data_IF_323532516956
#
_entry.id   IF_323532516956
#
_cell.length_a   1.000
_cell.length_b   1.000
_cell.length_c   1.000
_cell.angle_alpha   90.00
_cell.angle_beta   90.00
_cell.angle_gamma   90.00
#
_symmetry.space_group_name_H-M   'P 1'
#
loop_
_entity.id
_entity.type
_entity.pdbx_description
1 polymer ?
#
# COMPACT_ATOMS: atom_id res chain seq x y z
N UNK A 1 36.93 -16.47 84.54
CA UNK A 1 35.15 -17.67 85.12
C UNK A 1 34.29 -16.35 84.01
N UNK A 2 32.79 -17.07 83.92
CA UNK A 2 31.56 -16.38 83.69
C UNK A 2 31.85 -15.62 82.39
N UNK A 3 31.37 -15.84 80.87
CA UNK A 3 31.02 -15.23 79.80
C UNK A 3 29.23 -15.30 80.00
N UNK A 4 29.12 -14.14 79.75
CA UNK A 4 27.79 -13.22 79.85
C UNK A 4 27.02 -13.32 78.24
N UNK A 5 26.24 -13.97 77.52
CA UNK A 5 26.11 -14.05 76.42
C UNK A 5 24.91 -12.26 76.49
N UNK A 6 24.61 -11.49 75.82
CA UNK A 6 23.73 -10.54 75.98
C UNK A 6 23.04 -10.42 74.39
N UNK A 7 21.86 -11.18 74.67
CA UNK A 7 20.20 -11.41 73.59
C UNK A 7 20.01 -9.47 73.55
N UNK A 8 20.18 -9.18 72.27
CA UNK A 8 19.41 -7.78 72.04
C UNK A 8 18.35 -8.38 71.34
N UNK A 9 17.09 -7.94 71.56
CA UNK A 9 15.78 -8.42 71.00
C UNK A 9 15.74 -6.86 69.96
N UNK A 10 15.29 -7.09 69.25
CA UNK A 10 14.92 -5.95 68.10
C UNK A 10 13.54 -5.20 68.16
N UNK A 11 13.45 -4.43 68.15
CA UNK A 11 12.23 -3.87 68.11
C UNK A 11 11.41 -3.63 66.85
N UNK A 12 10.15 -3.72 66.91
CA UNK A 12 9.81 -3.65 65.68
C UNK A 12 8.84 -2.57 65.61
N UNK A 13 8.86 -1.60 64.94
CA UNK A 13 8.49 -0.27 64.90
C UNK A 13 6.92 -0.74 63.94
N UNK A 14 6.01 -0.30 64.74
CA UNK A 14 4.81 -0.62 63.68
C UNK A 14 4.68 1.45 62.93
N UNK A 15 5.03 1.25 62.02
CA UNK A 15 4.78 2.12 61.04
C UNK A 15 3.01 2.41 60.75
N UNK A 16 2.31 3.54 61.55
CA UNK A 16 1.08 3.63 61.75
C UNK A 16 0.80 4.69 60.40
N UNK A 17 0.29 3.98 59.11
CA UNK A 17 0.24 4.72 58.03
C UNK A 17 -1.34 5.34 58.05
N UNK A 18 -1.18 6.30 58.14
CA UNK A 18 -2.02 7.63 58.13
C UNK A 18 -3.07 7.73 56.35
N UNK A 19 -4.38 6.90 56.43
CA UNK A 19 -5.01 6.97 55.13
C UNK A 19 -5.70 7.91 55.20
N UNK A 20 -5.31 9.08 54.28
CA UNK A 20 -6.02 10.17 53.81
C UNK A 20 -7.05 9.75 52.33
N UNK A 21 -8.20 9.96 52.59
CA UNK A 21 -9.00 9.77 52.12
C UNK A 21 -8.64 10.85 50.04
N UNK A 22 -8.59 9.45 49.08
CA UNK A 22 -8.18 10.20 48.04
C UNK A 22 -9.50 11.24 47.33
N UNK A 23 -8.78 12.41 47.27
CA UNK A 23 -10.00 13.40 46.20
C UNK A 23 -10.37 12.51 45.58
N UNK A 24 -11.26 13.22 44.91
CA UNK A 24 -12.66 12.79 43.83
C UNK A 24 -11.87 13.26 42.82
N UNK A 25 -11.52 12.70 41.75
CA UNK A 25 -11.07 13.12 40.86
C UNK A 25 -12.00 13.25 39.43
N UNK A 26 -12.11 14.31 39.22
CA UNK A 26 -13.03 15.58 38.30
C UNK A 26 -12.45 14.19 36.96
N UNK A 27 -13.20 13.61 36.73
CA UNK A 27 -13.37 12.91 35.05
C UNK A 27 -13.44 14.40 33.95
N UNK A 28 -12.25 14.37 33.68
CA UNK A 28 -12.04 15.37 31.98
C UNK A 28 -13.51 15.07 31.22
N UNK A 29 -14.24 15.57 30.60
CA UNK A 29 -15.50 15.96 30.01
C UNK A 29 -14.71 15.14 28.77
N UNK A 30 -15.61 13.84 28.46
CA UNK A 30 -15.02 12.98 27.42
C UNK A 30 -14.74 13.97 25.93
N UNK A 31 -14.29 13.68 25.87
CA UNK A 31 -13.84 13.90 24.10
C UNK A 31 -14.76 13.90 23.53
N UNK A 32 -15.38 14.45 22.66
CA UNK A 32 -16.83 14.51 21.72
C UNK A 32 -16.27 13.00 20.77
N UNK A 33 -17.34 12.45 20.91
CA UNK A 33 -17.11 11.05 19.71
C UNK A 33 -16.66 11.48 18.46
N UNK A 34 -15.31 11.24 18.08
CA UNK A 34 -15.00 11.08 16.74
C UNK A 34 -16.25 11.12 15.77
N UNK A 35 -16.57 11.89 14.64
CA UNK A 35 -18.21 11.41 13.59
C UNK A 35 -17.69 10.40 13.47
N UNK A 36 -18.45 9.83 13.13
CA UNK A 36 -19.11 8.14 12.79
C UNK A 36 -18.27 8.32 10.81
N UNK A 37 -17.46 7.70 10.53
CA UNK A 37 -17.49 7.83 9.28
C UNK A 37 -18.48 6.56 8.17
N UNK A 38 -19.60 7.22 8.71
CA UNK A 38 -20.93 6.47 7.96
C UNK A 38 -20.72 7.02 6.16
N UNK A 39 -19.40 5.90 5.55
CA UNK A 39 -19.67 6.17 3.98
C UNK A 39 -20.23 4.91 3.67
N UNK A 40 -21.39 5.00 2.48
CA UNK A 40 -21.69 3.78 2.24
C UNK A 40 -20.18 3.11 0.83
N UNK A 41 -20.17 1.80 1.77
CA UNK A 41 -18.92 0.68 1.27
C UNK A 41 -19.45 0.73 -0.57
N UNK A 42 -18.43 1.18 -1.52
CA UNK A 42 -19.10 0.82 -3.04
C UNK A 42 -18.82 -0.59 -3.47
N UNK A 43 -19.61 -0.96 -3.62
CA UNK A 43 -19.36 -2.67 -4.68
C UNK A 43 -18.27 -2.67 -5.77
N UNK A 44 -17.03 -2.86 -5.63
CA UNK A 44 -16.24 -2.96 -6.79
C UNK A 44 -16.71 -3.93 -7.79
N UNK A 45 -16.85 -3.57 -8.90
CA UNK A 45 -16.83 -4.37 -10.23
C UNK A 45 -16.92 -5.63 -10.11
N UNK A 46 -15.71 -6.42 -9.31
CA UNK A 46 -14.72 -7.53 -9.07
C UNK A 46 -15.27 -8.15 -7.86
N UNK A 47 -16.39 -7.48 -7.33
CA UNK A 47 -17.10 -8.14 -6.23
C UNK A 47 -17.56 -9.70 -6.24
N UNK A 48 -17.63 -10.31 -7.57
CA UNK A 48 -17.99 -11.48 -7.12
C UNK A 48 -17.13 -12.50 -7.99
N UNK A 49 -15.99 -11.90 -8.18
CA UNK A 49 -14.52 -13.15 -8.53
C UNK A 49 -14.23 -13.75 -7.02
N UNK A 50 -13.73 -14.69 -7.79
CA UNK A 50 -13.51 -16.03 -6.32
C UNK A 50 -12.43 -15.93 -5.59
N UNK A 51 -11.14 -15.09 -6.06
CA UNK A 51 -10.76 -13.83 -4.76
C UNK A 51 -11.12 -13.59 -3.89
N UNK A 52 -11.44 -12.47 -4.74
CA UNK A 52 -12.25 -11.38 -3.86
C UNK A 52 -12.96 -11.85 -2.87
N UNK A 53 -14.17 -12.86 -3.09
CA UNK A 53 -15.41 -13.38 -2.28
C UNK A 53 -14.55 -14.34 -0.97
N UNK A 54 -13.69 -14.88 -1.22
CA UNK A 54 -13.12 -15.64 -0.33
C UNK A 54 -12.12 -14.55 0.77
N UNK A 55 -11.62 -13.89 0.06
CA UNK A 55 -10.71 -12.82 0.91
C UNK A 55 -11.99 -11.73 2.03
N UNK A 56 -12.61 -11.02 1.56
CA UNK A 56 -13.94 -10.57 1.95
C UNK A 56 -14.50 -11.49 3.22
N UNK A 57 -15.32 -12.61 2.81
CA UNK A 57 -15.27 -13.60 3.79
C UNK A 57 -14.25 -13.71 5.00
N UNK A 58 -12.78 -13.96 5.05
CA UNK A 58 -11.76 -14.16 5.85
C UNK A 58 -11.55 -12.36 6.55
N UNK A 59 -11.71 -11.59 5.77
CA UNK A 59 -11.76 -9.80 6.41
C UNK A 59 -12.94 -9.79 7.34
N UNK A 60 -14.24 -10.66 7.24
CA UNK A 60 -15.41 -10.28 8.16
C UNK A 60 -14.89 -11.22 8.84
N UNK A 61 -14.66 -12.41 9.21
CA UNK A 61 -14.82 -13.55 10.27
C UNK A 61 -13.49 -12.54 10.99
N UNK A 62 -12.57 -11.97 10.72
CA UNK A 62 -11.34 -11.44 11.35
C UNK A 62 -11.72 -9.75 12.39
N UNK A 63 -12.72 -9.53 11.12
CA UNK A 63 -13.62 -8.54 12.09
C UNK A 63 -14.17 -8.16 12.86
N UNK A 64 -15.00 -9.54 13.07
CA UNK A 64 -16.02 -9.69 14.04
C UNK A 64 -15.08 -10.79 14.96
N UNK A 65 -13.82 -11.62 14.91
CA UNK A 65 -12.87 -11.88 16.04
C UNK A 65 -12.27 -10.82 16.96
N UNK A 66 -11.92 -9.97 16.29
CA UNK A 66 -10.88 -8.84 16.85
C UNK A 66 -12.04 -7.30 16.59
N UNK A 67 -13.08 -7.61 16.63
CA UNK A 67 -13.72 -5.70 17.24
C UNK A 67 -12.67 -4.75 16.24
N UNK A 68 -12.17 -5.36 14.77
CA UNK A 68 -12.00 -3.59 14.09
C UNK A 68 -12.71 -2.49 14.01
N UNK A 69 -12.53 -1.35 14.25
CA UNK A 69 -12.60 -0.19 13.95
C UNK A 69 -12.31 0.32 12.38
N UNK A 70 -13.14 0.84 11.74
CA UNK A 70 -13.11 1.50 10.27
C UNK A 70 -11.63 2.46 10.35
N UNK A 71 -10.72 2.16 9.53
CA UNK A 71 -9.76 3.00 9.38
C UNK A 71 -10.22 4.34 8.33
N UNK A 72 -10.00 5.64 9.23
CA UNK A 72 -9.89 6.87 8.75
C UNK A 72 -8.86 7.02 7.23
N UNK A 73 -7.82 6.60 7.78
CA UNK A 73 -6.57 6.58 6.28
C UNK A 73 -6.44 5.50 6.64
N UNK A 74 -5.79 4.67 5.60
CA UNK A 74 -4.63 3.72 4.58
C UNK A 74 -3.28 4.10 4.11
N UNK A 75 -2.32 3.66 4.52
CA UNK A 75 -1.45 4.04 3.92
C UNK A 75 -0.45 2.39 3.20
N UNK A 76 -0.36 2.61 2.50
CA UNK A 76 0.38 1.08 1.99
C UNK A 76 1.56 1.30 1.49
N UNK A 77 2.61 0.78 2.13
CA UNK A 77 4.32 0.83 1.76
C UNK A 77 4.71 -0.29 0.48
N UNK A 78 4.67 -0.35 -0.07
CA UNK A 78 5.25 -1.43 -1.37
C UNK A 78 7.27 -1.22 -1.51
N UNK A 79 7.83 -2.15 -0.64
CA UNK A 79 8.92 -2.91 -1.42
C UNK A 79 9.03 -3.31 -2.27
N UNK A 80 9.07 -3.27 -3.55
CA UNK A 80 9.04 -3.87 -4.85
C UNK A 80 10.55 -4.66 -4.87
N UNK A 81 10.12 -5.84 -4.92
CA UNK A 81 11.54 -6.94 -4.85
C UNK A 81 11.85 -6.96 -3.13
N UNK A 82 11.30 -6.19 -2.20
CA UNK A 82 11.57 -6.89 -1.26
C UNK A 82 11.49 -8.14 -0.37
N UNK A 83 11.67 -8.84 -0.47
CA UNK A 83 11.66 -10.00 0.03
C UNK A 83 12.52 -10.66 1.28
N UNK A 84 12.51 -11.61 2.32
CA UNK A 84 12.50 -11.64 3.53
C UNK A 84 14.05 -11.54 3.61
N UNK A 85 15.17 -12.23 2.76
CA UNK A 85 16.17 -11.89 2.97
C UNK A 85 17.07 -10.52 2.23
N UNK A 86 16.38 -9.70 1.40
CA UNK A 86 16.30 -8.50 1.74
C UNK A 86 16.11 -7.83 2.74
N UNK A 87 14.94 -8.48 3.80
CA UNK A 87 14.88 -7.45 4.86
C UNK A 87 15.93 -7.43 5.84
N UNK A 88 16.47 -8.76 5.93
CA UNK A 88 17.66 -9.38 6.55
C UNK A 88 18.80 -8.82 6.72
N UNK A 89 19.17 -8.63 4.87
CA UNK A 89 19.83 -7.61 4.92
C UNK A 89 20.30 -5.97 4.87
N UNK A 90 18.91 -5.64 4.96
CA UNK A 90 18.77 -4.43 4.80
C UNK A 90 19.03 -3.81 6.17
N UNK A 91 18.65 -4.84 7.11
CA UNK A 91 18.65 -5.01 8.96
C UNK A 91 19.85 -4.68 8.54
N UNK A 92 20.38 -5.46 8.59
CA UNK A 92 22.08 -5.83 9.19
C UNK A 92 23.14 -4.82 8.71
N UNK A 93 22.85 -3.96 7.55
CA UNK A 93 23.77 -3.06 6.93
C UNK A 93 23.26 -1.76 7.38
N UNK A 94 21.78 -0.92 8.11
CA UNK A 94 21.30 -0.38 8.41
C UNK A 94 21.56 0.24 10.07
N UNK A 95 22.22 -0.97 10.48
CA UNK A 95 22.69 -0.99 12.61
C UNK A 95 23.73 -0.68 12.19
N UNK A 96 25.10 -1.43 11.19
CA UNK A 96 26.22 -1.46 10.84
C UNK A 96 26.83 0.13 11.04
N UNK A 97 25.70 0.84 9.92
CA UNK A 97 25.86 1.90 9.25
C UNK A 97 26.09 3.01 10.37
N UNK A 98 25.05 1.94 11.40
CA UNK A 98 24.65 3.70 12.57
C UNK A 98 25.50 3.09 13.64
N UNK A 99 26.61 2.09 13.37
CA UNK A 99 28.12 1.61 14.34
C UNK A 99 27.22 0.68 15.74
N UNK A 100 26.57 -0.25 15.03
CA UNK A 100 25.77 -0.96 15.79
C UNK A 100 26.11 -2.52 15.52
N UNK A 101 25.81 -3.71 16.26
CA UNK A 101 26.28 -5.17 15.16
C UNK A 101 25.76 -5.06 14.22
N UNK A 102 24.50 -5.09 14.03
CA UNK A 102 23.40 -5.42 12.75
C UNK A 102 22.71 -6.29 13.09
N UNK A 103 22.99 -7.49 13.17
CA UNK A 103 21.87 -8.57 13.76
C UNK A 103 21.05 -8.17 14.43
N UNK A 104 20.98 -7.60 15.28
CA UNK A 104 20.47 -6.80 16.80
C UNK A 104 19.65 -5.59 16.55
N UNK A 105 19.80 -4.64 15.40
CA UNK A 105 18.96 -3.63 14.68
C UNK A 105 17.82 -4.28 14.53
N UNK A 106 16.99 -3.24 14.67
CA UNK A 106 15.36 -3.42 13.74
C UNK A 106 15.17 -2.19 12.83
N UNK A 107 14.53 -2.66 11.70
CA UNK A 107 14.17 -1.76 10.95
C UNK A 107 12.36 -0.89 11.54
N UNK A 108 12.56 -0.02 11.08
CA UNK A 108 11.35 0.48 11.54
C UNK A 108 9.64 -0.28 10.98
N UNK A 109 9.89 -0.77 10.03
CA UNK A 109 8.65 -1.91 9.64
C UNK A 109 8.17 -2.89 10.16
N UNK A 110 9.84 -3.14 11.46
CA UNK A 110 9.64 -4.60 12.20
C UNK A 110 9.28 -4.30 13.66
N UNK A 111 8.77 -2.98 14.21
CA UNK A 111 8.40 -2.47 14.97
C UNK A 111 6.64 -2.83 15.06
N UNK A 112 6.33 -2.57 13.80
CA UNK A 112 4.77 -2.98 13.69
C UNK A 112 4.50 -4.40 14.76
N UNK A 113 3.50 -4.42 14.99
CA UNK A 113 2.71 -5.50 16.05
C UNK A 113 2.29 -6.65 15.26
N UNK A 114 1.67 -6.45 13.89
CA UNK A 114 1.44 -7.52 13.00
C UNK A 114 2.11 -7.81 12.14
N UNK A 115 2.83 -8.73 11.55
CA UNK A 115 2.82 -9.90 10.36
C UNK A 115 2.55 -10.68 9.89
N UNK A 116 3.10 -11.00 8.59
CA UNK A 116 2.19 -12.25 7.86
C UNK A 116 2.98 -12.70 6.68
N UNK A 117 2.73 -13.65 6.20
CA UNK A 117 3.32 -13.97 5.10
C UNK A 117 2.70 -14.35 4.12
N UNK A 118 3.21 -13.64 3.13
CA UNK A 118 1.82 -13.29 1.51
C UNK A 118 2.02 -14.25 0.51
N UNK A 119 1.68 -15.23 -0.17
CA UNK A 119 1.77 -16.19 -1.67
C UNK A 119 1.30 -15.11 -2.79
N UNK A 120 2.58 -15.18 -3.47
CA UNK A 120 2.65 -13.78 -4.01
C UNK A 120 3.03 -14.33 -5.95
N UNK A 121 2.15 -15.70 -6.05
CA UNK A 121 1.96 -16.03 -7.49
C UNK A 121 0.66 -15.20 -8.04
N UNK A 122 1.32 -15.58 -9.11
CA UNK A 122 0.23 -14.65 -10.40
C UNK A 122 -1.07 -15.86 -10.76
N UNK A 123 -1.75 -15.33 -11.67
CA UNK A 123 -3.18 -16.48 -12.03
C UNK A 123 -2.52 -17.60 -12.95
N UNK A 124 -1.32 -17.20 -13.36
CA UNK A 124 -0.43 -17.67 -14.74
C UNK A 124 0.95 -17.86 -14.84
N UNK A 125 1.35 -17.29 -13.26
CA UNK A 125 3.46 -17.50 -12.63
C UNK A 125 3.15 -18.31 -11.29
N UNK A 126 4.15 -18.86 -11.24
CA UNK A 126 4.68 -18.85 -9.84
C UNK A 126 5.43 -18.04 -9.23
N UNK A 127 6.23 -17.68 -10.57
CA UNK A 127 6.98 -15.95 -9.65
C UNK A 127 6.42 -15.09 -10.47
N UNK A 128 5.79 -14.74 -9.83
CA UNK A 128 4.62 -13.17 -10.22
C UNK A 128 5.64 -11.86 -10.19
N UNK A 129 5.33 -10.96 -11.20
CA UNK A 129 5.71 -10.19 -11.55
C UNK A 129 5.32 -8.55 -10.86
N UNK A 130 5.66 -7.30 -10.95
CA UNK A 130 5.09 -6.55 -10.05
C UNK A 130 3.82 -5.82 -10.61
N UNK A 131 3.31 -6.28 -11.83
CA UNK A 131 2.26 -5.33 -12.29
C UNK A 131 0.49 -6.46 -11.49
N UNK A 132 1.07 -7.74 -11.51
CA UNK A 132 -0.23 -8.48 -11.27
C UNK A 132 0.00 -8.72 -9.61
N UNK A 133 0.98 -8.53 -9.04
CA UNK A 133 1.16 -8.34 -7.03
C UNK A 133 0.63 -7.58 -7.21
N UNK A 134 1.06 -5.70 -7.44
CA UNK A 134 0.15 -4.81 -7.48
C UNK A 134 -1.21 -4.52 -7.58
N UNK A 135 -1.39 -4.97 -8.62
CA UNK A 135 -3.20 -5.57 -9.07
C UNK A 135 -3.79 -6.28 -7.54
N UNK A 136 -3.37 -7.67 -7.38
CA UNK A 136 -3.70 -8.10 -6.16
C UNK A 136 -3.71 -7.42 -4.94
N UNK A 137 -2.85 -6.52 -4.65
CA UNK A 137 -2.77 -5.72 -3.97
C UNK A 137 -3.77 -4.74 -3.36
N UNK A 138 -4.17 -4.09 -4.47
CA UNK A 138 -4.86 -2.67 -4.51
C UNK A 138 -6.76 -3.20 -5.13
N UNK A 139 -6.81 -4.76 -5.92
CA UNK A 139 -8.36 -4.64 -6.10
C UNK A 139 -8.67 -6.06 -5.61
N UNK A 140 -7.88 -6.42 -4.52
CA UNK A 140 -8.00 -7.64 -4.41
C UNK A 140 -8.23 -8.89 -5.24
N UNK A 141 -7.84 -8.77 -6.39
CA UNK A 141 -7.91 -9.69 -7.35
C UNK A 141 -6.48 -10.52 -7.60
N UNK A 142 -6.27 -11.50 -7.96
CA UNK A 142 -4.89 -12.00 -8.65
C UNK A 142 -5.57 -11.71 -9.85
N UNK A 143 -4.45 -11.74 -10.79
CA UNK A 143 -4.40 -11.53 -12.70
C UNK A 143 -3.50 -11.91 -13.12
N UNK A 144 -3.17 -12.14 -14.58
CA UNK A 144 -2.06 -12.45 -15.35
C UNK A 144 -1.26 -11.76 -15.15
N UNK A 145 -0.17 -12.27 -15.61
CA UNK A 145 1.46 -11.12 -15.57
C UNK A 145 1.32 -10.24 -16.22
N UNK A 146 2.06 -9.47 -15.80
CA UNK A 146 2.36 -8.19 -17.06
C UNK A 146 0.52 -7.23 -16.72
N UNK A 147 -0.21 -7.70 -16.43
CA UNK A 147 -1.44 -7.11 -16.85
C UNK A 147 -1.80 -6.20 -15.52
N UNK A 148 -2.69 -5.02 -15.84
CA UNK A 148 -3.05 -4.04 -14.26
C UNK A 148 -4.47 -3.79 -14.85
N UNK A 149 -5.26 -4.21 -13.22
CA UNK A 149 -6.10 -3.34 -12.95
C UNK A 149 -7.83 -4.26 -13.84
N UNK A 150 -6.93 -5.32 -14.44
CA UNK A 150 -8.21 -6.36 -14.84
C UNK A 150 -8.00 -7.85 -14.08
N UNK A 151 -8.98 -8.60 -14.59
CA UNK A 151 -9.17 -9.76 -14.13
C UNK A 151 -8.24 -10.89 -14.67
N UNK A 152 -8.32 -11.77 -14.25
CA UNK A 152 -8.07 -13.21 -15.13
C UNK A 152 -8.11 -13.47 -16.56
N UNK A 153 -9.66 -12.76 -16.93
CA UNK A 153 -10.16 -13.30 -18.08
C UNK A 153 -10.07 -12.61 -19.36
N UNK A 154 -9.09 -11.62 -19.16
CA UNK A 154 -8.35 -10.42 -19.91
C UNK A 154 -7.28 -11.21 -20.55
N UNK A 155 -6.57 -10.96 -21.81
CA UNK A 155 -5.68 -12.01 -22.33
C UNK A 155 -4.43 -10.50 -22.43
N UNK A 156 -3.63 -11.07 -22.16
CA UNK A 156 -2.15 -10.26 -22.16
C UNK A 156 -2.04 -9.61 -23.69
N UNK A 157 -1.45 -8.17 -23.58
CA UNK A 157 -1.47 -7.66 -24.89
C UNK A 157 -2.84 -7.66 -25.81
N UNK A 158 -3.86 -7.66 -25.59
CA UNK A 158 -5.20 -7.73 -26.05
C UNK A 158 -6.15 -6.83 -25.92
N UNK A 159 -5.97 -5.38 -25.67
CA UNK A 159 -6.39 -4.90 -26.12
C UNK A 159 -8.13 -4.93 -25.55
N UNK A 160 -9.14 -5.42 -26.79
CA UNK A 160 -10.00 -5.57 -26.93
C UNK A 160 -10.85 -7.01 -25.92
N UNK A 161 -10.23 -7.04 -25.04
CA UNK A 161 -10.73 -8.10 -23.66
C UNK A 161 -10.49 -7.58 -22.52
N UNK A 162 -9.87 -6.00 -22.26
CA UNK A 162 -9.86 -5.16 -21.24
C UNK A 162 -11.29 -5.12 -20.63
N UNK A 163 -12.26 -5.12 -21.68
CA UNK A 163 -13.67 -4.43 -21.04
C UNK A 163 -14.71 -5.95 -20.86
N UNK A 164 -14.96 -5.72 -20.10
CA UNK A 164 -15.62 -6.89 -18.84
C UNK A 164 -14.99 -7.27 -18.04
N UNK A 165 -13.46 -7.11 -18.19
CA UNK A 165 -12.63 -7.56 -16.94
C UNK A 165 -11.81 -6.19 -16.42
N UNK A 166 -12.21 -5.47 -16.63
CA UNK A 166 -11.93 -4.08 -15.46
C UNK A 166 -12.26 -4.59 -14.19
N UNK A 167 -11.77 -3.36 -13.34
CA UNK A 167 -11.26 -4.12 -11.51
C UNK A 167 -11.10 -3.05 -10.88
N UNK A 168 -11.94 -2.41 -10.05
CA UNK A 168 -11.73 -1.23 -8.93
C UNK A 168 -10.97 -1.00 -8.23
N UNK A 169 -10.12 -0.72 -8.39
CA UNK A 169 -8.37 -0.22 -6.82
C UNK A 169 -9.05 0.20 -5.73
N UNK A 170 -8.89 0.08 -4.87
CA UNK A 170 -8.80 0.82 -3.61
C UNK A 170 -9.24 1.97 -3.47
N UNK A 171 -7.87 2.81 -4.84
CA UNK A 171 -8.14 4.29 -4.75
C UNK A 171 -9.41 4.50 -5.79
N UNK A 172 -9.75 3.96 -6.44
CA UNK A 172 -10.92 4.33 -7.14
C UNK A 172 -12.53 4.64 -6.27
N UNK A 173 -12.03 3.16 -5.15
CA UNK A 173 -13.48 3.28 -4.74
C UNK A 173 -13.02 4.42 -3.10
N UNK A 174 -12.18 5.21 -3.26
CA UNK A 174 -11.41 6.13 -2.06
C UNK A 174 -12.28 7.44 -3.07
N UNK A 175 -11.46 7.51 -4.10
CA UNK A 175 -11.98 8.44 -5.12
C UNK A 175 -13.70 8.74 -4.90
N UNK A 176 -14.22 7.62 -5.32
CA UNK A 176 -15.80 7.66 -5.29
C UNK A 176 -16.60 7.99 -4.30
N UNK A 177 -15.63 7.72 -2.82
CA UNK A 177 -16.11 8.16 -1.63
C UNK A 177 -15.66 9.73 -1.21
N UNK A 178 -15.41 10.35 -2.47
CA UNK A 178 -14.73 11.59 -1.64
C UNK A 178 -13.40 11.90 -0.52
N UNK A 179 -12.76 10.71 -0.91
CA UNK A 179 -11.70 11.18 -0.03
C UNK A 179 -10.09 11.29 -0.85
N UNK A 180 -9.04 11.57 -0.40
CA UNK A 180 -8.17 12.20 -0.87
C UNK A 180 -7.21 11.24 -1.23
N UNK A 181 -6.70 10.88 -2.51
CA UNK A 181 -5.71 9.72 -2.82
C UNK A 181 -4.67 10.34 -3.00
N UNK A 182 -3.46 9.67 -3.04
CA UNK A 182 -1.87 9.70 -3.55
C UNK A 182 -0.88 8.54 -3.38
N UNK A 183 -0.27 8.97 -4.59
CA UNK A 183 0.93 8.27 -4.96
C UNK A 183 2.05 8.20 -4.96
N UNK A 184 3.41 7.61 -4.40
CA UNK A 184 4.62 8.36 -3.82
C UNK A 184 5.25 7.56 -4.00
N UNK A 185 6.48 7.27 -5.52
CA UNK A 185 6.86 6.17 -5.86
C UNK A 185 8.28 6.80 -6.29
N UNK A 186 9.87 6.22 -6.14
CA UNK A 186 11.13 6.25 -6.64
C UNK A 186 10.83 5.72 -8.32
N UNK A 187 9.72 4.85 -8.97
CA UNK A 187 9.83 4.48 -10.14
C UNK A 187 9.25 5.72 -10.85
N UNK A 188 9.01 5.17 -12.05
CA UNK A 188 7.70 6.32 -13.10
C UNK A 188 6.38 6.25 -12.35
N UNK A 189 5.83 7.57 -12.62
CA UNK A 189 4.87 6.89 -12.51
C UNK A 189 3.38 5.80 -13.25
N UNK A 190 3.78 5.82 -14.12
CA UNK A 190 3.22 4.55 -15.20
C UNK A 190 3.95 3.46 -14.83
N UNK A 191 5.12 3.23 -13.77
CA UNK A 191 5.46 1.85 -13.97
C UNK A 191 4.39 1.29 -13.05
N UNK A 192 4.69 -0.32 -13.15
CA UNK A 192 3.22 -1.14 -12.97
C UNK A 192 3.41 -0.96 -11.65
N UNK A 193 3.91 -0.53 -10.86
CA UNK A 193 3.56 -0.59 -9.15
C UNK A 193 2.62 0.38 -8.90
N UNK A 194 2.84 1.57 -9.17
CA UNK A 194 2.16 3.25 -9.39
C UNK A 194 0.83 3.07 -9.63
N UNK A 195 0.72 2.94 -11.15
CA UNK A 195 0.14 2.42 -12.45
C UNK A 195 -1.15 1.18 -11.73
N UNK A 196 -0.98 0.58 -11.10
CA UNK A 196 -2.02 -0.64 -10.29
C UNK A 196 -3.40 -0.32 -9.53
N UNK A 197 -2.73 1.48 -9.35
CA UNK A 197 -3.67 2.36 -8.73
C UNK A 197 -4.58 2.89 -9.39
N UNK A 198 -4.53 3.11 -10.68
CA UNK A 198 -4.98 3.84 -11.32
C UNK A 198 -5.85 3.26 -13.08
N UNK A 199 -4.94 2.26 -13.10
CA UNK A 199 -4.70 2.10 -14.99
C UNK A 199 -5.48 0.40 -14.37
N UNK A 200 -5.89 0.19 -16.33
CA UNK A 200 -6.56 -1.31 -16.59
C UNK A 200 -5.86 -1.03 -17.84
N UNK A 201 -4.95 -2.43 -18.07
CA UNK A 201 -4.05 -1.91 -19.02
C UNK A 201 -3.74 -3.75 -19.16
N UNK A 202 -3.81 -3.99 -20.79
CA UNK A 202 -3.59 -6.03 -21.28
C UNK A 202 -1.79 -5.99 -20.99
N UNK A 203 -1.32 -4.76 -20.50
CA UNK A 203 0.17 -4.56 -20.76
C UNK A 203 0.84 -3.71 -20.11
N UNK A 204 1.20 -3.96 -19.12
CA UNK A 204 2.42 -3.05 -18.18
C UNK A 204 3.26 -2.53 -18.99
N UNK A 205 3.80 -2.59 -20.19
CA UNK A 205 4.34 -1.99 -20.48
C UNK A 205 4.53 -0.69 -21.75
N UNK A 206 2.58 -0.27 -22.12
CA UNK A 206 1.99 0.75 -22.73
C UNK A 206 1.98 2.06 -21.60
N UNK A 207 3.54 2.28 -21.39
CA UNK A 207 3.70 3.68 -20.56
C UNK A 207 2.80 4.67 -20.76
N UNK A 208 3.07 4.93 -22.29
CA UNK A 208 3.27 5.92 -22.72
C UNK A 208 3.09 5.58 -24.07
N UNK A 209 1.92 6.46 -25.14
CA UNK A 209 1.29 6.41 -26.33
C UNK A 209 2.95 6.40 -27.40
N UNK A 210 3.36 5.39 -27.74
CA UNK A 210 4.27 5.80 -28.88
C UNK A 210 4.03 5.13 -30.21
N UNK A 211 2.94 5.57 -30.66
CA UNK A 211 2.38 4.80 -31.70
C UNK A 211 1.76 3.08 -31.69
N UNK A 212 1.05 3.01 -32.70
CA UNK A 212 0.35 1.50 -32.89
C UNK A 212 1.78 0.36 -32.51
N UNK A 213 2.46 0.26 -32.47
CA UNK A 213 3.40 -0.74 -32.08
C UNK A 213 3.03 -1.94 -31.57
N UNK A 214 2.48 -2.76 -31.74
CA UNK A 214 2.32 -4.26 -31.12
C UNK A 214 0.87 -4.62 -30.79
N UNK A 215 0.37 -5.29 -30.52
CA UNK A 215 -1.55 -5.60 -30.44
C UNK A 215 -2.09 -4.97 -29.85
N UNK A 216 -1.57 -4.15 -28.74
CA UNK A 216 -2.18 -3.08 -27.86
C UNK A 216 -2.44 -1.77 -28.13
N UNK A 217 -0.96 -1.52 -28.66
CA UNK A 217 -0.78 -0.27 -28.54
C UNK A 217 -1.62 0.89 -29.43
N UNK A 218 -1.99 0.27 -30.25
CA UNK A 218 -2.93 1.00 -31.94
C UNK A 218 -4.21 1.20 -30.59
N UNK A 219 -4.55 0.78 -29.83
CA UNK A 219 -6.37 0.61 -29.31
C UNK A 219 -6.44 0.40 -27.91
N UNK A 220 -5.40 0.50 -26.97
CA UNK A 220 -5.32 0.89 -25.96
C UNK A 220 -5.24 2.53 -25.39
N UNK A 221 -5.71 3.16 -24.52
CA UNK A 221 -4.85 4.42 -24.11
C UNK A 221 -3.75 3.88 -22.48
N UNK A 222 -2.57 4.42 -23.50
CA UNK A 222 -1.59 4.41 -22.95
C UNK A 222 -1.87 4.83 -21.06
N UNK A 223 -0.96 4.31 -20.11
CA UNK A 223 -0.66 4.28 -18.39
C UNK A 223 -0.86 5.86 -18.59
N UNK A 224 0.44 6.75 -18.84
CA UNK A 224 0.25 7.90 -18.48
C UNK A 224 -1.14 8.86 -18.88
N UNK A 225 -1.76 8.28 -19.91
CA UNK A 225 -2.91 9.17 -20.76
C UNK A 225 -4.02 8.57 -19.72
N UNK A 226 -3.78 7.56 -19.15
CA UNK A 226 -5.02 7.29 -18.19
C UNK A 226 -4.60 7.42 -16.64
N UNK A 227 -3.63 7.83 -16.52
CA UNK A 227 -2.86 8.63 -14.83
C UNK A 227 -4.12 10.43 -15.07
N UNK A 228 -3.86 10.73 -16.21
CA UNK A 228 -4.27 12.06 -16.67
C UNK A 228 -5.88 12.25 -16.35
N UNK A 229 -5.81 11.62 -17.33
CA UNK A 229 -7.83 10.93 -17.89
C UNK A 229 -8.57 10.31 -16.78
N UNK A 230 -7.82 9.88 -15.50
CA UNK A 230 -8.60 8.97 -14.62
C UNK A 230 -10.06 9.73 -14.38
N UNK A 231 -10.74 8.97 -14.75
CA UNK A 231 -12.34 9.21 -14.36
C UNK A 231 -13.07 9.14 -12.85
N UNK A 232 -12.20 8.87 -12.04
CA UNK A 232 -12.47 9.35 -10.81
C UNK A 232 -12.17 10.15 -9.80
N UNK A 233 -13.09 10.43 -9.64
CA UNK A 233 -13.08 11.96 -8.39
C UNK A 233 -13.02 12.89 -8.94
N UNK A 234 -11.90 13.24 -8.42
CA UNK A 234 -11.17 14.92 -9.50
C UNK A 234 -9.85 14.25 -9.22
N UNK A 235 -9.38 13.37 -8.84
CA UNK A 235 -7.91 12.77 -9.42
C UNK A 235 -7.41 12.74 -8.55
N UNK A 236 -5.96 12.52 -8.43
CA UNK A 236 -4.71 12.11 -6.66
C UNK A 236 -4.69 13.37 -6.82
N UNK A 237 -4.71 13.73 -5.68
CA UNK A 237 -3.98 15.29 -5.20
C UNK A 237 -2.59 15.53 -4.85
N UNK A 238 -1.96 14.22 -4.76
CA UNK A 238 -0.58 13.88 -5.06
C UNK A 238 -0.12 12.69 -5.54
N UNK A 239 0.49 13.27 -6.71
CA UNK A 239 1.11 11.81 -7.27
C UNK A 239 2.93 12.35 -7.63
N UNK A 240 3.52 11.76 -6.56
CA UNK A 240 5.36 11.98 -7.05
C UNK A 240 5.86 10.55 -7.20
N UNK A 241 6.60 11.04 -9.06
CA UNK A 241 7.65 9.55 -8.92
C UNK A 241 8.28 10.63 -10.39
N UNK A 242 8.98 9.61 -10.79
CA UNK A 242 9.29 9.75 -12.22
C UNK A 242 8.57 9.61 -13.56
N UNK A 243 9.35 9.74 -14.28
CA UNK A 243 8.54 9.26 -15.79
C UNK A 243 8.51 10.51 -16.88
N UNK A 244 8.86 12.03 -16.40
CA UNK A 244 8.34 12.41 -17.72
C UNK A 244 8.07 12.54 -18.52
N UNK A 245 9.33 11.84 -19.17
CA UNK A 245 9.17 11.77 -21.13
C UNK A 245 8.34 11.12 -21.32
N UNK A 246 7.35 10.33 -20.64
CA UNK A 246 6.14 9.28 -21.05
C UNK A 246 4.79 10.64 -20.34
N UNK A 247 4.52 11.72 -20.03
CA UNK A 247 3.89 12.76 -20.66
C UNK A 247 3.67 14.14 -20.67
N UNK A 248 5.42 14.04 -21.26
CA UNK A 248 5.87 15.57 -21.87
C UNK A 248 4.83 15.66 -23.12
N UNK A 249 4.90 16.60 -24.06
CA UNK A 249 4.59 16.46 -25.58
C UNK A 249 5.95 15.92 -26.43
N UNK A 250 5.70 15.40 -27.62
CA UNK A 250 6.09 15.30 -28.98
C UNK A 250 7.88 15.60 -28.93
N UNK A 251 8.93 15.55 -28.51
CA UNK A 251 10.17 16.40 -29.21
C UNK A 251 10.18 17.53 -28.27
N UNK A 252 9.95 17.46 -27.13
CA UNK A 252 10.00 18.52 -25.97
C UNK A 252 11.29 17.75 -25.13
N UNK A 253 12.05 18.76 -24.85
CA UNK A 253 12.99 18.52 -24.31
C UNK A 253 12.79 18.23 -22.84
N UNK A 254 13.56 17.19 -21.56
CA UNK A 254 13.54 17.13 -20.48
C UNK A 254 13.83 18.52 -20.09
N UNK A 255 13.22 19.06 -18.96
CA UNK A 255 13.52 20.18 -18.22
C UNK A 255 15.16 20.54 -17.63
N UNK A 256 15.25 19.11 -16.76
CA UNK A 256 16.13 18.58 -16.14
C UNK A 256 17.67 18.05 -17.01
N UNK A 257 17.50 17.43 -17.96
CA UNK A 257 18.07 16.72 -19.02
C UNK A 257 17.99 17.32 -20.71
N UNK A 258 18.30 18.09 -20.89
CA UNK A 258 17.97 18.88 -22.15
C UNK A 258 18.43 17.76 -23.70
N UNK A 259 19.53 16.75 -23.58
CA UNK A 259 19.57 15.73 -24.54
C UNK A 259 19.18 14.63 -24.47
N UNK A 260 17.60 14.45 -23.20
CA UNK A 260 16.62 13.49 -23.46
C UNK A 260 15.46 14.14 -24.08
N UNK A 261 14.22 13.63 -25.01
CA UNK A 261 13.17 14.12 -25.01
C UNK A 261 12.15 12.92 -24.19
N UNK A 262 10.67 13.73 -24.84
CA UNK A 262 9.77 13.07 -25.02
C UNK A 262 9.51 11.41 -25.43
N UNK A 263 8.95 10.69 -25.20
CA UNK A 263 8.90 9.32 -25.45
C UNK A 263 7.02 9.39 -26.30
N UNK A 264 6.11 10.24 -26.23
CA UNK A 264 5.26 10.40 -26.44
C UNK A 264 4.99 10.73 -27.96
N UNK A 265 4.19 10.35 -28.79
CA UNK A 265 3.98 10.32 -30.69
C UNK A 265 2.74 10.99 -30.99
N UNK A 266 1.85 11.45 -29.61
CA UNK A 266 0.38 11.68 -30.21
C UNK A 266 0.31 13.23 -30.35
N UNK A 267 1.33 14.27 -29.56
CA UNK A 267 1.18 15.24 -29.28
C UNK A 267 1.01 15.86 -28.11
N UNK A 268 0.21 15.06 -27.32
CA UNK A 268 -0.21 15.83 -26.01
C UNK A 268 0.84 15.92 -24.90
N UNK A 269 0.59 16.73 -23.88
CA UNK A 269 1.11 17.41 -22.93
C UNK A 269 0.18 17.40 -21.67
#
# INVERSE_FOLDING_TARGET
MRKILAATLPAFALLAACSAPAAPKTEAPAAPAAPAFQRTAAVPQQAGDSYYVRAAKAVDARIAERGVKPAKNVILFIGDGMGVSTITAARIYAGQARGVDGESYRLTMETLPYSALSKTYSNDFQVADSASTATAMVTGVKTNSRTLGITSGASYDNCATVDGHRTDSLFDLAERAGLATGVVTTARLSHATPASTYSETPNRDLEAYVGAQGAAAGSCEDIAAQLIDWPEGDGFEVAFGGGRSNFMKQGTPDPEEPVKTSFRRDDRD
#
